data_IF_254522792473
#
_entry.id   IF_254522792473
#
_cell.length_a   1.000
_cell.length_b   1.000
_cell.length_c   1.000
_cell.angle_alpha   90.00
_cell.angle_beta   90.00
_cell.angle_gamma   90.00
#
_symmetry.space_group_name_H-M   'P 1'
#
loop_
_entity.id
_entity.type
_entity.pdbx_description
1 polymer ?
#
# COMPACT_ATOMS: atom_id res chain seq x y z
N UNK A 1 18.20 7.77 1.45
CA UNK A 1 17.99 8.97 0.18
C UNK A 1 16.88 8.85 -0.71
N UNK A 2 16.14 10.15 -0.89
CA UNK A 2 14.85 10.25 -1.84
C UNK A 2 15.35 10.51 -3.66
N UNK A 3 14.50 9.28 -4.21
CA UNK A 3 14.64 9.55 -5.34
C UNK A 3 13.87 10.61 -6.46
N UNK A 4 14.27 11.21 -7.37
CA UNK A 4 13.16 11.92 -7.92
C UNK A 4 12.87 11.59 -9.72
N UNK A 5 12.87 10.45 -9.48
CA UNK A 5 12.09 9.74 -10.53
C UNK A 5 12.08 8.35 -10.51
N UNK A 6 11.47 8.20 -11.67
CA UNK A 6 10.74 6.35 -11.12
C UNK A 6 12.29 5.58 -12.03
N UNK A 7 13.43 5.84 -12.61
CA UNK A 7 14.22 5.04 -13.28
C UNK A 7 15.25 4.83 -12.37
N UNK A 8 15.59 5.69 -11.63
CA UNK A 8 16.57 5.73 -10.03
C UNK A 8 15.65 5.06 -9.15
N UNK A 9 15.04 5.66 -8.70
CA UNK A 9 14.15 4.70 -7.89
C UNK A 9 13.99 3.32 -8.05
N UNK A 10 13.47 2.64 -9.58
CA UNK A 10 13.58 1.18 -10.07
C UNK A 10 15.26 0.48 -10.02
N UNK A 11 15.87 1.27 -10.38
CA UNK A 11 17.50 0.79 -10.23
C UNK A 11 17.94 0.59 -8.48
N UNK A 12 17.78 1.56 -8.09
CA UNK A 12 18.50 1.57 -6.40
C UNK A 12 17.44 0.18 -6.07
N UNK A 13 15.96 0.21 -6.16
CA UNK A 13 15.71 -0.95 -5.42
C UNK A 13 16.06 -2.53 -5.89
N UNK A 14 15.94 -2.80 -7.58
CA UNK A 14 16.31 -3.70 -7.83
C UNK A 14 17.67 -4.36 -7.13
N UNK A 15 18.43 -3.45 -7.35
CA UNK A 15 20.04 -3.69 -6.90
C UNK A 15 20.18 -3.84 -5.07
N UNK A 16 19.25 -3.39 -4.70
CA UNK A 16 19.17 -3.03 -3.30
C UNK A 16 19.76 -4.31 -2.27
N UNK A 17 20.77 -3.52 -1.12
CA UNK A 17 21.25 -4.31 -0.25
C UNK A 17 20.84 -4.15 1.29
N UNK A 18 20.29 -3.11 1.62
CA UNK A 18 20.26 -2.20 2.85
C UNK A 18 19.59 -2.95 3.58
N UNK A 19 19.25 -4.46 3.71
CA UNK A 19 18.98 -5.15 4.82
C UNK A 19 18.87 -6.69 4.18
N UNK A 20 18.78 -7.25 5.55
CA UNK A 20 19.04 -8.84 5.66
C UNK A 20 17.95 -9.96 4.74
N UNK A 21 16.81 -8.87 4.33
CA UNK A 21 15.75 -9.29 3.57
C UNK A 21 16.53 -9.43 1.85
N UNK A 22 17.72 -9.13 1.65
CA UNK A 22 18.45 -9.11 0.51
C UNK A 22 18.97 -10.32 -0.22
N UNK A 23 19.09 -11.25 1.42
CA UNK A 23 19.88 -12.45 1.12
C UNK A 23 18.70 -13.66 0.22
N UNK A 24 17.61 -13.76 0.73
CA UNK A 24 16.70 -14.77 0.86
C UNK A 24 15.70 -14.35 -0.60
N UNK A 25 15.32 -13.23 -0.85
CA UNK A 25 14.32 -12.77 -2.21
C UNK A 25 14.84 -13.64 -3.26
N UNK A 26 13.47 -13.83 -3.86
CA UNK A 26 14.37 -14.29 -5.49
C UNK A 26 14.46 -12.81 -6.21
N UNK A 27 12.84 -12.17 -6.46
CA UNK A 27 13.31 -10.32 -6.97
C UNK A 27 12.60 -9.69 -5.93
N UNK A 28 13.18 -8.48 -6.05
CA UNK A 28 11.97 -7.37 -5.46
C UNK A 28 10.91 -6.93 -6.43
N UNK A 29 10.10 -6.61 -4.98
CA UNK A 29 8.73 -5.83 -5.66
C UNK A 29 8.48 -4.66 -5.45
N UNK A 30 8.94 -3.83 -6.20
CA UNK A 30 8.48 -2.09 -6.13
C UNK A 30 7.22 -1.74 -6.11
N UNK A 31 6.20 -2.43 -6.82
CA UNK A 31 4.97 -1.94 -6.78
C UNK A 31 4.44 -2.18 -8.38
N UNK A 32 3.37 -1.70 -8.98
CA UNK A 32 2.55 -1.48 -9.55
C UNK A 32 1.15 -0.04 -9.89
N UNK A 33 0.70 -0.58 -10.77
CA UNK A 33 -0.46 0.09 -11.20
C UNK A 33 0.21 2.12 -11.73
N UNK A 34 -0.70 2.64 -11.59
CA UNK A 34 -0.70 4.48 -12.12
C UNK A 34 0.14 4.93 -11.11
N UNK A 35 1.40 5.38 -12.12
CA UNK A 35 2.41 6.07 -11.21
C UNK A 35 2.00 7.59 -10.71
N UNK A 36 0.82 7.86 -11.34
CA UNK A 36 -0.23 9.17 -10.98
C UNK A 36 -1.59 8.68 -10.58
N UNK A 37 -1.52 7.99 -9.54
CA UNK A 37 -2.90 7.22 -8.99
C UNK A 37 -2.96 8.35 -8.08
N UNK A 38 -4.46 8.53 -7.84
CA UNK A 38 -4.96 9.10 -6.60
C UNK A 38 -5.40 8.64 -5.37
N UNK A 39 -4.74 7.21 -5.93
CA UNK A 39 -4.61 6.40 -4.49
C UNK A 39 -3.13 5.53 -4.30
N UNK A 40 -2.79 5.42 -2.95
CA UNK A 40 -1.80 5.02 -3.12
C UNK A 40 -2.07 3.63 -1.79
N UNK A 41 -1.99 2.58 -2.28
CA UNK A 41 -2.04 1.28 -1.26
C UNK A 41 -0.79 0.32 -0.48
N UNK A 42 -0.62 0.63 0.59
CA UNK A 42 0.29 0.25 1.01
C UNK A 42 0.15 -1.12 2.13
N UNK A 43 0.71 -2.13 1.17
CA UNK A 43 0.84 -3.44 2.30
C UNK A 43 1.49 -3.70 3.45
N UNK A 44 2.14 -4.84 3.48
CA UNK A 44 3.32 -5.26 4.80
C UNK A 44 4.45 -5.17 3.72
N UNK A 45 4.35 -6.54 3.07
CA UNK A 45 6.24 -7.12 2.26
C UNK A 45 4.98 -7.98 0.89
N UNK A 46 6.40 -8.44 0.45
CA UNK A 46 6.08 -9.47 -0.89
C UNK A 46 5.59 -10.74 -0.21
N UNK A 47 4.80 -11.22 -0.73
CA UNK A 47 4.40 -13.00 -0.02
C UNK A 47 5.55 -13.92 -1.27
N UNK A 48 5.36 -14.90 -1.19
CA UNK A 48 5.94 -15.93 -2.54
C UNK A 48 5.38 -15.81 -3.71
N UNK A 49 4.48 -15.65 -4.05
CA UNK A 49 4.10 -15.42 -5.72
C UNK A 49 4.49 -14.01 -6.18
N UNK A 50 4.57 -12.75 -4.88
CA UNK A 50 5.21 -11.58 -5.41
C UNK A 50 6.82 -11.88 -5.71
N UNK A 51 7.10 -12.32 -4.69
CA UNK A 51 9.01 -12.39 -4.90
C UNK A 51 8.99 -13.09 -6.41
N UNK A 52 8.28 -13.90 -6.65
CA UNK A 52 8.63 -14.92 -7.69
C UNK A 52 8.57 -14.14 -9.19
N UNK A 53 7.22 -13.29 -9.10
CA UNK A 53 7.03 -12.20 -10.26
C UNK A 53 7.38 -11.14 -10.36
N UNK A 54 7.58 -10.60 -9.22
CA UNK A 54 8.23 -9.15 -9.22
C UNK A 54 7.18 -7.85 -8.81
N UNK A 55 5.50 -8.67 -8.80
CA UNK A 55 4.58 -7.76 -8.81
C UNK A 55 3.84 -8.00 -7.22
N UNK A 56 3.33 -6.48 -6.93
CA UNK A 56 2.68 -6.93 -5.74
C UNK A 56 1.26 -7.42 -5.87
N UNK A 57 0.56 -8.03 -4.62
CA UNK A 57 -0.41 -8.75 -4.28
C UNK A 57 -0.70 -9.27 -6.02
N UNK A 58 -0.36 -10.31 -5.97
CA UNK A 58 -0.84 -11.03 -6.96
C UNK A 58 -1.47 -12.47 -6.78
N UNK A 59 -0.80 -13.00 -5.45
CA UNK A 59 -1.31 -14.17 -4.20
C UNK A 59 -2.81 -14.33 -4.00
N UNK A 60 -3.76 -15.10 -3.40
CA UNK A 60 -5.27 -14.80 -3.10
C UNK A 60 -5.51 -13.79 -2.34
N UNK A 61 -4.11 -12.99 -1.23
CA UNK A 61 -4.90 -11.61 -1.17
C UNK A 61 -5.21 -10.35 -2.12
N UNK A 62 -3.96 -10.26 -3.12
CA UNK A 62 -4.37 -9.44 -4.50
C UNK A 62 -5.21 -9.89 -5.22
N UNK A 63 -5.66 -11.39 -5.44
CA UNK A 63 -7.28 -11.30 -6.09
C UNK A 63 -8.32 -11.34 -5.43
N UNK A 64 -8.51 -11.27 -3.79
CA UNK A 64 -9.19 -10.36 -2.97
C UNK A 64 -9.58 -9.00 -3.07
N UNK A 65 -8.04 -7.93 -3.12
CA UNK A 65 -8.00 -6.90 -3.23
C UNK A 65 -8.61 -6.46 -4.55
N UNK A 66 -8.24 -7.34 -5.79
CA UNK A 66 -8.41 -6.63 -7.26
C UNK A 66 -10.10 -6.92 -7.20
N UNK A 67 -10.87 -7.77 -6.87
CA UNK A 67 -12.23 -8.34 -5.99
C UNK A 67 -13.21 -6.94 -5.20
N UNK A 68 -12.42 -6.38 -4.25
CA UNK A 68 -12.77 -5.11 -3.32
C UNK A 68 -12.74 -3.94 -4.47
N UNK A 69 -11.62 -3.59 -5.11
CA UNK A 69 -11.63 -2.45 -5.93
C UNK A 69 -12.29 -2.37 -7.52
N UNK A 70 -12.97 -3.46 -7.51
CA UNK A 70 -13.81 -4.07 -9.08
C UNK A 70 -14.87 -3.50 -8.27
N UNK A 71 -15.82 -3.88 -7.16
CA UNK A 71 -16.57 -3.54 -6.65
C UNK A 71 -16.79 -2.18 -5.98
N UNK A 72 -15.97 -1.52 -5.74
CA UNK A 72 -16.21 0.14 -5.51
C UNK A 72 -15.88 0.97 -6.73
N UNK A 73 -16.08 0.38 -8.04
CA UNK A 73 -15.77 0.88 -9.23
C UNK A 73 -14.42 1.69 -9.42
N UNK A 74 -13.33 1.07 -8.69
CA UNK A 74 -12.24 1.35 -9.10
C UNK A 74 -11.39 0.32 -9.61
N UNK A 75 -10.03 1.08 -10.62
CA UNK A 75 -9.64 0.03 -11.39
C UNK A 75 -7.87 0.18 -10.79
N UNK A 76 -7.47 -1.36 -10.85
CA UNK A 76 -6.19 -1.45 -10.51
C UNK A 76 -4.86 -0.94 -11.29
N UNK A 77 -5.42 -0.11 -12.90
CA UNK A 77 -4.37 0.45 -13.62
C UNK A 77 -4.87 1.84 -13.69
N UNK A 78 -5.65 2.27 -13.35
CA UNK A 78 -6.53 3.65 -13.42
C UNK A 78 -6.02 4.39 -11.66
N UNK A 79 -6.68 3.75 -11.04
CA UNK A 79 -7.06 4.39 -9.74
C UNK A 79 -6.27 4.33 -8.81
N UNK A 80 -4.94 3.33 -8.73
CA UNK A 80 -4.29 2.81 -7.47
C UNK A 80 -2.87 2.74 -7.87
N UNK A 81 -2.18 2.65 -6.58
CA UNK A 81 -0.65 2.43 -7.20
C UNK A 81 -0.88 1.29 -5.90
N UNK A 82 -0.03 0.48 -5.93
CA UNK A 82 -0.03 -0.91 -4.78
C UNK A 82 1.54 -1.18 -4.37
N UNK A 83 1.73 -1.19 -3.66
CA UNK A 83 3.19 -1.58 -3.17
C UNK A 83 3.10 -1.85 -1.57
N UNK A 84 4.30 -1.94 -1.04
CA UNK A 84 4.23 -2.58 0.53
C UNK A 84 5.45 -2.01 1.27
N UNK A 85 5.46 -2.25 2.64
CA UNK A 85 6.40 -1.37 2.97
C UNK A 85 7.70 -1.76 3.20
N UNK A 86 8.17 -2.93 3.23
CA UNK A 86 9.38 -3.85 2.42
C UNK A 86 9.54 -4.50 0.91
N UNK A 87 10.24 -3.97 -0.02
CA UNK A 87 10.30 -4.57 -1.59
C UNK A 87 10.73 -5.72 -1.52
N UNK A 88 11.33 -6.52 -0.37
CA UNK A 88 11.75 -7.90 -0.31
C UNK A 88 10.96 -8.55 0.29
N UNK A 89 10.76 -10.03 0.23
CA UNK A 89 9.77 -10.88 0.43
C UNK A 89 10.50 -11.34 1.77
N UNK A 90 9.90 -11.38 3.38
CA UNK A 90 10.49 -11.93 4.65
C UNK A 90 10.73 -13.21 4.77
N UNK A 91 11.29 -14.15 4.85
CA UNK A 91 11.83 -15.17 5.44
C UNK A 91 10.58 -16.05 6.04
N UNK A 92 9.88 -17.27 5.40
CA UNK A 92 8.43 -18.00 5.66
C UNK A 92 7.45 -16.73 5.68
N UNK A 93 7.48 -15.69 5.48
CA UNK A 93 6.15 -14.85 4.81
C UNK A 93 6.15 -14.41 6.57
N UNK A 94 6.79 -14.24 7.72
CA UNK A 94 7.27 -13.14 8.93
C UNK A 94 7.08 -12.10 8.92
N UNK A 95 6.10 -11.10 9.65
CA UNK A 95 6.29 -9.85 9.47
C UNK A 95 7.88 -9.18 9.36
N UNK A 96 7.92 -8.45 8.66
CA UNK A 96 9.09 -7.42 8.48
C UNK A 96 9.39 -7.06 9.72
N UNK A 97 10.86 -6.65 10.34
CA UNK A 97 11.41 -6.40 11.88
C UNK A 97 11.42 -4.76 11.38
N UNK A 98 11.26 -4.28 12.78
CA UNK A 98 11.14 -2.77 12.24
C UNK A 98 12.40 -2.18 11.78
N UNK A 99 13.89 -2.91 12.07
CA UNK A 99 14.88 -2.33 11.03
C UNK A 99 14.99 -2.52 9.56
N UNK A 100 13.97 -3.90 9.09
CA UNK A 100 13.48 -3.75 7.89
C UNK A 100 13.09 -2.64 7.41
N UNK A 101 12.38 -2.08 8.02
CA UNK A 101 10.89 -1.81 7.99
C UNK A 101 11.88 0.04 7.74
N UNK A 102 12.85 0.21 8.43
CA UNK A 102 13.53 1.53 8.28
C UNK A 102 14.70 1.58 7.38
N UNK A 103 15.43 0.36 7.02
CA UNK A 103 16.02 0.19 6.01
C UNK A 103 14.98 0.39 4.32
N UNK A 104 14.27 0.48 4.26
CA UNK A 104 13.05 -0.07 2.84
C UNK A 104 11.96 1.46 2.60
N UNK A 105 12.11 2.54 3.94
CA UNK A 105 10.99 3.24 4.15
C UNK A 105 11.20 4.71 3.13
N UNK A 106 12.50 5.02 3.14
CA UNK A 106 12.99 5.60 1.45
C UNK A 106 12.84 5.51 0.48
N UNK A 107 12.16 4.21 -0.03
CA UNK A 107 11.52 3.88 -1.30
C UNK A 107 10.27 4.34 -1.36
N UNK A 108 9.82 3.94 -0.41
CA UNK A 108 7.90 4.03 -0.41
C UNK A 108 7.96 5.75 0.13
N UNK A 109 9.02 6.36 0.74
CA UNK A 109 8.71 7.43 0.85
C UNK A 109 9.13 8.55 -0.58
N UNK A 110 9.92 8.02 -1.50
CA UNK A 110 9.95 8.50 -2.94
C UNK A 110 9.00 8.10 -3.78
N UNK A 111 8.94 6.81 -3.78
CA UNK A 111 7.22 6.43 -4.77
C UNK A 111 5.94 7.55 -4.16
N UNK A 112 5.71 7.94 -2.74
CA UNK A 112 5.06 8.73 -1.95
C UNK A 112 4.83 10.18 -2.78
N UNK A 113 6.35 10.56 -2.73
CA UNK A 113 6.72 11.80 -3.50
C UNK A 113 6.47 12.10 -5.13
N UNK A 114 7.11 11.34 -5.62
CA UNK A 114 6.62 10.93 -7.29
C UNK A 114 4.64 10.97 -7.58
N UNK A 115 4.55 9.91 -6.81
CA UNK A 115 2.81 9.56 -7.63
C UNK A 115 2.04 11.11 -6.36
N UNK A 116 2.38 11.47 -5.76
CA UNK A 116 1.20 12.30 -4.84
C UNK A 116 0.13 11.90 -4.67
N UNK A 117 -0.44 11.29 -3.94
CA UNK A 117 -1.80 10.76 -3.70
C UNK A 117 -2.53 11.26 -2.94
N UNK A 118 -3.88 11.26 -3.29
CA UNK A 118 -5.00 12.12 -2.16
C UNK A 118 -4.90 11.59 -1.13
N UNK A 119 -4.97 9.74 -1.34
CA UNK A 119 -5.02 9.10 0.13
C UNK A 119 -4.45 8.06 -0.11
N UNK A 120 -3.58 7.41 1.27
CA UNK A 120 -2.98 6.29 1.30
C UNK A 120 -3.83 5.37 1.93
N UNK A 121 -3.66 4.61 1.58
CA UNK A 121 -4.40 3.66 2.38
C UNK A 121 -3.40 2.17 3.11
N UNK A 122 -3.65 2.10 4.71
CA UNK A 122 -2.91 1.50 4.89
C UNK A 122 -3.44 -0.37 5.33
N UNK A 123 -2.84 -1.32 4.52
CA UNK A 123 -3.35 -2.49 4.25
C UNK A 123 -2.70 -3.44 5.73
N UNK A 124 -3.68 -2.87 6.97
CA UNK A 124 -3.65 -4.33 7.92
C UNK A 124 -2.32 -3.31 8.88
N UNK A 125 -1.71 -3.86 9.73
CA UNK A 125 -1.65 -3.08 10.95
C UNK A 125 0.16 -2.48 10.94
N UNK A 126 1.03 -3.51 10.18
CA UNK A 126 2.41 -3.30 9.84
C UNK A 126 2.68 -1.69 9.31
N UNK A 127 1.61 -1.48 8.10
CA UNK A 127 1.85 -0.57 7.40
C UNK A 127 0.97 0.66 7.88
N UNK A 128 -0.35 0.36 8.88
CA UNK A 128 -0.89 1.69 9.56
C UNK A 128 -0.37 2.13 10.27
N UNK A 129 0.29 1.45 11.36
CA UNK A 129 1.21 1.23 12.50
C UNK A 129 2.55 2.31 12.50
N UNK A 130 3.23 2.19 11.32
CA UNK A 130 4.21 2.89 10.72
C UNK A 130 3.81 4.40 9.97
N UNK A 131 2.84 4.51 9.34
CA UNK A 131 2.18 5.18 8.72
C UNK A 131 1.44 6.51 9.41
N UNK A 132 0.77 5.69 10.36
CA UNK A 132 -0.79 6.29 10.82
C UNK A 132 -0.38 7.20 12.42
N UNK A 133 0.18 5.89 13.44
CA UNK A 133 0.60 6.05 14.13
C UNK A 133 1.04 4.59 15.19
N UNK A 134 2.15 4.61 16.06
CA UNK A 134 2.81 3.71 16.40
C UNK A 134 1.48 2.83 17.09
N UNK A 135 1.21 3.04 18.01
CA UNK A 135 -0.16 2.38 18.75
C UNK A 135 -1.33 2.18 18.23
N UNK A 136 -1.51 2.27 16.79
CA UNK A 136 -2.75 2.14 15.86
C UNK A 136 -3.50 0.85 16.01
N UNK A 137 -5.10 0.66 16.12
CA UNK A 137 -5.09 -0.66 16.64
C UNK A 137 -6.44 -0.45 15.05
N UNK A 138 -6.10 -1.71 14.29
CA UNK A 138 -6.76 -2.23 13.07
C UNK A 138 -7.84 -2.42 13.63
N UNK A 139 -8.58 -3.15 14.58
CA UNK A 139 -9.38 -3.89 14.18
C UNK A 139 -10.53 -3.09 15.25
N UNK A 140 -10.25 -1.92 15.41
CA UNK A 140 -11.00 -0.48 16.25
C UNK A 140 -11.01 0.79 15.20
N UNK A 141 -10.04 1.13 14.54
CA UNK A 141 -9.63 1.99 14.08
C UNK A 141 -9.34 2.06 12.63
N UNK A 142 -9.65 0.75 11.88
CA UNK A 142 -9.89 0.65 10.32
C UNK A 142 -11.21 1.52 9.93
N UNK A 143 -11.28 2.25 8.33
CA UNK A 143 -11.93 3.64 7.99
C UNK A 143 -11.70 4.29 8.43
N UNK A 144 -10.96 5.05 9.82
CA UNK A 144 -11.09 5.99 10.08
C UNK A 144 -9.82 6.98 9.41
N UNK A 145 -10.38 8.51 9.30
CA UNK A 145 -9.56 9.14 8.02
C UNK A 145 -8.40 9.84 9.14
N UNK A 146 -6.96 9.94 8.84
CA UNK A 146 -5.97 11.15 9.16
C UNK A 146 -5.36 11.54 8.14
N UNK A 147 -5.67 13.15 8.80
CA UNK A 147 -5.21 14.10 7.25
C UNK A 147 -3.49 14.40 7.90
N UNK A 148 -2.44 14.09 6.66
CA UNK A 148 -1.00 15.08 6.91
C UNK A 148 -0.66 15.23 5.93
N UNK A 149 0.01 16.64 5.99
CA UNK A 149 0.63 17.27 4.51
C UNK A 149 -0.58 16.86 3.46
N UNK A 150 -1.81 17.48 3.39
CA UNK A 150 -2.70 17.50 2.18
C UNK A 150 -3.37 16.23 1.96
N UNK A 151 -2.76 15.03 2.50
CA UNK A 151 -2.91 13.63 2.55
C UNK A 151 -3.78 13.04 3.29
N UNK A 152 -4.97 12.35 3.11
CA UNK A 152 -5.44 11.67 3.82
C UNK A 152 -4.69 10.48 3.99
N UNK A 153 -4.94 9.54 4.88
CA UNK A 153 -4.93 7.96 5.42
C UNK A 153 -5.28 7.83 6.01
N UNK A 154 -5.99 6.19 5.86
CA UNK A 154 -6.44 5.37 6.10
C UNK A 154 -6.21 3.91 6.82
N UNK A 155 -6.97 3.63 7.13
CA UNK A 155 -6.42 1.84 7.29
C UNK A 155 -7.84 0.58 6.82
N UNK A 156 -7.53 -0.11 6.58
CA UNK A 156 -8.17 -1.43 6.53
C UNK A 156 -7.75 -3.11 6.89
N UNK A 157 -8.26 -3.56 6.61
CA UNK A 157 -7.66 -4.99 7.24
C UNK A 157 -6.93 -5.44 6.04
N UNK A 158 -5.76 -6.22 6.34
CA UNK A 158 -5.03 -6.58 5.41
C UNK A 158 -5.64 -7.98 4.59
N UNK A 159 -5.43 -8.67 2.85
CA UNK A 159 -6.67 -8.93 2.78
C UNK A 159 -6.22 -10.62 2.76
N UNK A 160 -4.86 -11.05 3.26
CA UNK A 160 -4.85 -12.26 3.80
C UNK A 160 -5.10 -12.37 4.97
N UNK A 161 -5.70 -11.50 6.56
CA UNK A 161 -6.16 -11.57 7.16
C UNK A 161 -8.02 -11.58 6.87
N UNK A 162 -8.39 -11.25 5.78
CA UNK A 162 -10.23 -11.08 5.93
C UNK A 162 -10.04 -12.54 4.65
N UNK A 163 -9.55 -13.12 4.65
CA UNK A 163 -9.19 -14.35 4.03
C UNK A 163 -9.56 -15.40 4.81
N UNK A 164 -8.84 -15.14 5.83
CA UNK A 164 -8.95 -16.07 7.28
C UNK A 164 -10.17 -15.72 8.24
N UNK A 165 -10.23 -14.52 8.47
CA UNK A 165 -11.75 -14.32 9.07
C UNK A 165 -13.08 -13.64 8.33
N UNK A 166 -14.00 -14.10 8.46
CA UNK A 166 -15.40 -14.26 7.50
C UNK A 166 -16.07 -12.54 8.19
N UNK A 167 -15.89 -12.22 9.62
CA UNK A 167 -16.17 -10.98 10.13
C UNK A 167 -15.58 -9.71 9.53
N UNK A 168 -14.30 -9.83 9.14
CA UNK A 168 -13.93 -8.99 8.73
C UNK A 168 -13.86 -8.66 7.08
N UNK A 169 -14.88 -8.95 6.59
CA UNK A 169 -14.83 -8.97 4.92
C UNK A 169 -16.55 -7.67 4.84
N UNK A 170 -17.56 -7.94 5.74
CA UNK A 170 -18.19 -6.81 5.40
C UNK A 170 -17.86 -5.54 5.84
N UNK A 171 -16.93 -4.97 7.23
CA UNK A 171 -15.99 -4.30 7.42
C UNK A 171 -14.90 -3.67 6.24
N UNK A 172 -14.53 -4.50 5.82
CA UNK A 172 -13.25 -4.50 4.57
C UNK A 172 -14.56 -3.88 2.95
N UNK A 173 -15.31 -4.18 3.20
CA UNK A 173 -15.81 -3.23 2.41
C UNK A 173 -16.54 -2.44 2.58
N UNK A 174 -17.21 -2.50 3.80
CA UNK A 174 -17.68 -0.98 4.06
C UNK A 174 -16.35 0.33 4.03
N UNK A 175 -15.26 -0.17 4.32
CA UNK A 175 -13.96 0.78 4.39
C UNK A 175 -14.07 0.99 2.97
N UNK A 176 -13.81 0.14 2.00
CA UNK A 176 -13.32 0.32 0.67
C UNK A 176 -14.46 1.52 0.07
N UNK A 177 -15.74 1.24 0.53
CA UNK A 177 -16.95 2.40 -0.27
C UNK A 177 -16.57 3.83 0.39
N UNK A 178 -16.42 3.79 1.59
CA UNK A 178 -15.52 5.41 2.08
C UNK A 178 -14.58 5.92 1.97
N UNK A 179 -13.31 4.57 1.05
CA UNK A 179 -12.48 5.39 0.41
C UNK A 179 -13.06 6.55 -0.44
N UNK A 180 -14.00 5.02 -1.39
CA UNK A 180 -14.30 5.49 -2.82
C UNK A 180 -14.93 7.07 -2.66
N UNK A 181 -15.90 7.14 -1.90
CA UNK A 181 -16.98 8.35 -1.48
C UNK A 181 -15.63 9.60 -1.22
N UNK A 182 -15.08 9.02 -0.29
CA UNK A 182 -13.50 10.58 0.13
C UNK A 182 -13.51 10.70 -0.94
N UNK A 183 -12.73 10.04 -2.09
CA UNK A 183 -11.87 10.02 -2.98
C UNK A 183 -13.01 10.84 -4.23
N UNK A 184 -13.99 10.49 -4.45
CA UNK A 184 -15.04 11.50 -5.00
C UNK A 184 -15.20 13.03 -4.51
N UNK A 185 -15.20 13.12 -3.39
CA UNK A 185 -15.31 14.16 -2.57
C UNK A 185 -14.10 15.26 -2.88
N UNK A 186 -13.11 14.60 -2.94
CA UNK A 186 -11.76 15.53 -2.87
C UNK A 186 -11.74 15.76 -3.71
N UNK A 187 -12.19 14.89 -5.61
CA UNK A 187 -11.62 15.01 -6.59
C UNK A 187 -12.74 16.08 -7.22
N UNK A 188 -14.24 16.36 -6.87
CA UNK A 188 -15.18 17.24 -7.02
C UNK A 188 -14.87 18.42 -6.72
N UNK A 189 -13.81 18.18 -5.11
CA UNK A 189 -13.42 19.87 -4.91
C UNK A 189 -12.36 20.67 -5.40
N UNK A 190 -11.55 19.61 -5.97
CA UNK A 190 -10.53 20.37 -7.02
C UNK A 190 -11.14 20.82 -8.11
N UNK A 191 -12.27 20.74 -9.33
CA UNK A 191 -12.69 20.94 -9.96
C UNK A 191 -13.51 22.03 -9.72
N UNK A 192 -13.80 21.99 -8.85
CA UNK A 192 -14.49 23.61 -8.22
C UNK A 192 -14.01 25.08 -7.64
N UNK A 193 -12.54 24.37 -7.54
CA UNK A 193 -11.28 25.73 -7.05
C UNK A 193 -10.70 26.10 -8.76
N UNK A 194 -10.75 25.26 -10.10
CA UNK A 194 -10.37 25.93 -11.47
C UNK A 194 -11.64 26.70 -11.86
N UNK A 195 -12.41 27.24 -11.27
CA UNK A 195 -13.45 27.99 -11.86
C UNK A 195 -13.45 29.09 -11.19
#
# INVERSE_FOLDING_TARGET
MIFDNWDQLEQAVSSCENCRLCETRIQTVLGAGNPKAPILLVGEGPGENEDKQGIPFVGRGGQLLDKLLLHVGLSREKDVYITNMVKCRPPKNRNPMPDEQEACIDYLRSQTALIRPKIIVCLGRIAACKLISPDFKVTSQHGQFFERNNVLLTATFHPASVLRNPPQRGLTVDDFIAIKEKLDELLASELGRDC
#
